data_IF_889589714521
#
_entry.id   IF_889589714521
#
_cell.length_a   1.000
_cell.length_b   1.000
_cell.length_c   1.000
_cell.angle_alpha   90.00
_cell.angle_beta   90.00
_cell.angle_gamma   90.00
#
_symmetry.space_group_name_H-M   'P 1'
#
loop_
_entity.id
_entity.type
_entity.pdbx_description
1 polymer ?
#
# COMPACT_ATOMS: atom_id res chain seq x y z
N UNK A 1 -16.77 -7.57 22.35
CA UNK A 1 -17.89 -7.79 22.09
C UNK A 1 -19.04 -8.10 22.43
N UNK A 2 -19.61 -8.07 23.54
CA UNK A 2 -20.77 -9.41 24.05
C UNK A 2 -21.82 -9.13 22.65
N UNK A 3 -22.81 -10.00 23.04
CA UNK A 3 -23.72 -10.18 21.91
C UNK A 3 -24.74 -8.75 22.37
N UNK A 4 -24.86 -8.36 23.39
CA UNK A 4 -25.93 -7.22 23.73
C UNK A 4 -25.21 -5.88 23.37
N UNK A 5 -24.36 -5.24 23.55
CA UNK A 5 -24.04 -4.17 22.87
C UNK A 5 -23.10 -4.33 21.44
N UNK A 6 -23.34 -5.35 20.89
CA UNK A 6 -23.14 -5.77 19.45
C UNK A 6 -24.48 -5.15 19.06
N UNK A 7 -25.97 -6.14 19.62
CA UNK A 7 -27.41 -5.61 18.80
C UNK A 7 -27.77 -3.92 19.86
N UNK A 8 -27.33 -3.54 20.68
CA UNK A 8 -27.54 -2.20 20.78
C UNK A 8 -26.74 -1.18 19.22
N UNK A 9 -25.19 -1.49 18.84
CA UNK A 9 -24.89 -0.83 17.73
C UNK A 9 -25.68 -1.34 16.29
N UNK A 10 -26.22 -2.47 16.10
CA UNK A 10 -26.81 -2.70 14.83
C UNK A 10 -28.09 -2.38 14.96
N UNK A 11 -28.67 -1.89 15.99
CA UNK A 11 -30.01 -1.32 15.82
C UNK A 11 -29.93 -0.18 15.63
N UNK A 12 -29.24 0.98 15.91
CA UNK A 12 -28.55 2.14 15.95
C UNK A 12 -28.45 2.26 14.18
N UNK A 13 -27.85 1.50 13.71
CA UNK A 13 -27.31 1.26 12.24
C UNK A 13 -28.31 1.32 11.41
N UNK A 14 -29.20 0.04 11.65
CA UNK A 14 -30.51 -0.08 11.30
C UNK A 14 -31.73 1.11 11.01
N UNK A 15 -31.90 1.47 12.71
CA UNK A 15 -32.28 3.20 12.32
C UNK A 15 -31.98 4.28 11.55
N UNK A 16 -30.81 4.19 10.87
CA UNK A 16 -30.10 5.05 10.08
C UNK A 16 -29.49 5.94 11.07
N UNK A 17 -29.27 5.89 12.70
CA UNK A 17 -28.51 6.62 13.64
C UNK A 17 -27.31 7.00 13.96
N UNK A 18 -26.84 6.83 12.55
CA UNK A 18 -25.25 5.99 12.36
C UNK A 18 -24.17 6.95 13.54
N UNK A 19 -24.40 8.11 13.48
CA UNK A 19 -23.91 8.97 14.47
C UNK A 19 -23.31 8.30 15.78
N UNK A 20 -24.96 8.50 16.16
CA UNK A 20 -25.19 7.41 17.77
C UNK A 20 -24.40 6.05 17.66
N UNK A 21 -24.66 5.66 16.88
CA UNK A 21 -23.84 3.86 16.59
C UNK A 21 -22.33 4.20 16.48
N UNK A 22 -21.63 5.19 16.14
CA UNK A 22 -20.74 5.76 15.75
C UNK A 22 -19.70 5.78 16.98
N UNK A 23 -20.72 6.80 18.46
CA UNK A 23 -20.89 6.95 19.73
C UNK A 23 -20.78 6.15 20.30
N UNK A 24 -21.61 5.31 19.97
CA UNK A 24 -21.75 4.03 21.07
C UNK A 24 -20.38 2.91 21.38
N UNK A 25 -19.90 3.01 19.60
CA UNK A 25 -18.82 2.01 19.24
C UNK A 25 -17.50 3.04 20.02
N UNK A 26 -17.45 4.17 20.25
CA UNK A 26 -16.44 4.67 20.76
C UNK A 26 -16.82 4.60 22.29
N UNK A 27 -17.52 4.62 22.62
CA UNK A 27 -17.99 4.71 24.16
C UNK A 27 -17.80 3.28 24.59
N UNK A 28 -17.85 2.08 23.77
CA UNK A 28 -18.14 0.77 24.31
C UNK A 28 -15.85 0.17 24.32
N UNK A 29 -15.71 1.35 23.82
CA UNK A 29 -13.83 1.02 23.92
C UNK A 29 -13.41 0.81 25.10
N UNK A 30 -13.15 -0.78 25.72
CA UNK A 30 -12.26 -1.18 26.25
C UNK A 30 -11.36 -1.91 25.87
N UNK A 31 -9.67 -1.83 26.49
CA UNK A 31 -8.79 -2.98 26.04
C UNK A 31 -8.95 -4.09 26.33
N UNK A 32 -9.82 -4.66 26.43
CA UNK A 32 -10.19 -6.16 26.33
C UNK A 32 -11.37 -6.78 25.45
N UNK A 33 -11.85 -5.53 24.83
CA UNK A 33 -13.31 -5.19 24.02
C UNK A 33 -13.36 -5.35 22.60
N UNK A 34 -12.72 -6.01 21.73
CA UNK A 34 -12.76 -5.92 19.84
C UNK A 34 -13.89 -5.41 19.69
N UNK A 35 -14.64 -4.52 18.75
CA UNK A 35 -15.67 -4.33 18.11
C UNK A 35 -15.68 -5.42 16.70
N UNK A 36 -16.70 -5.94 16.46
CA UNK A 36 -16.90 -6.85 15.49
C UNK A 36 -16.51 -7.00 14.49
N UNK A 37 -16.23 -7.73 13.04
CA UNK A 37 -15.35 -7.42 11.76
C UNK A 37 -16.42 -6.92 10.65
N UNK A 38 -17.57 -6.91 11.28
CA UNK A 38 -18.66 -6.06 10.62
C UNK A 38 -18.76 -4.65 10.62
N UNK A 39 -18.80 -4.68 11.86
CA UNK A 39 -18.57 -2.97 12.75
C UNK A 39 -17.43 -2.45 12.64
N UNK A 40 -16.32 -2.98 12.04
CA UNK A 40 -15.15 -2.17 11.61
C UNK A 40 -15.64 -1.95 10.02
N UNK A 41 -15.70 -3.05 9.60
CA UNK A 41 -16.17 -2.83 8.03
C UNK A 41 -17.28 -1.87 7.82
N UNK A 42 -18.28 -1.79 8.10
CA UNK A 42 -19.44 -0.73 8.23
C UNK A 42 -18.56 1.07 8.49
N UNK A 43 -17.68 1.07 9.29
CA UNK A 43 -16.84 2.67 9.48
C UNK A 43 -15.63 2.33 8.54
N UNK A 44 -15.23 1.26 7.66
CA UNK A 44 -14.78 1.53 6.71
C UNK A 44 -15.45 2.34 5.53
N UNK A 45 -16.78 1.70 5.45
CA UNK A 45 -17.73 1.85 4.34
C UNK A 45 -17.95 3.59 4.37
N UNK A 46 -18.41 3.92 6.26
CA UNK A 46 -18.85 5.10 5.65
C UNK A 46 -17.45 6.35 5.61
N UNK A 47 -16.48 5.52 6.13
CA UNK A 47 -15.08 6.50 6.13
C UNK A 47 -15.30 7.20 4.25
N UNK A 48 -15.28 5.44 3.34
CA UNK A 48 -15.00 6.09 2.24
C UNK A 48 -16.34 6.08 1.12
N UNK A 49 -17.16 6.73 2.01
CA UNK A 49 -18.44 7.17 1.52
C UNK A 49 -18.29 8.39 0.94
N UNK A 50 -18.83 9.01 -0.34
CA UNK A 50 -17.97 9.91 -1.26
C UNK A 50 -18.75 10.95 -0.37
N UNK A 51 -18.58 12.50 -0.41
CA UNK A 51 -19.15 13.51 -0.06
C UNK A 51 -20.07 14.21 -0.69
N UNK A 52 -21.28 14.74 -0.37
CA UNK A 52 -22.77 15.20 -1.27
C UNK A 52 -21.74 16.22 -1.98
N UNK A 53 -21.46 15.75 -3.20
CA UNK A 53 -21.85 17.61 -4.38
C UNK A 53 -22.40 18.21 -4.43
N UNK A 54 -22.43 19.55 -4.60
CA UNK A 54 -23.58 20.37 -3.86
C UNK A 54 -24.90 19.98 -4.46
N UNK A 55 -25.91 19.94 -3.76
CA UNK A 55 -27.23 20.86 -3.77
C UNK A 55 -27.99 20.55 -5.29
N UNK A 56 -28.21 19.93 -5.93
CA UNK A 56 -28.79 19.87 -6.81
C UNK A 56 -30.19 20.51 -6.59
N UNK A 57 -30.75 21.69 -6.67
CA UNK A 57 -32.10 21.77 -5.90
C UNK A 57 -33.46 21.23 -6.03
N UNK A 58 -33.75 20.06 -6.05
CA UNK A 58 -35.28 19.16 -6.26
C UNK A 58 -35.96 20.17 -6.12
N UNK A 59 -36.87 20.82 -7.28
CA UNK A 59 -38.16 21.12 -7.63
C UNK A 59 -39.03 20.89 -6.89
N UNK A 60 -39.95 21.54 -6.12
CA UNK A 60 -41.24 21.05 -5.18
C UNK A 60 -42.04 20.48 -6.27
N UNK A 61 -42.04 19.40 -5.96
CA UNK A 61 -43.61 18.48 -6.63
C UNK A 61 -42.88 16.80 -6.51
N UNK A 62 -43.27 16.19 -4.83
CA UNK A 62 -43.24 15.09 -4.96
C UNK A 62 -44.38 14.88 -3.44
N UNK A 63 -45.15 13.77 -4.38
CA UNK A 63 -46.43 13.48 -2.96
C UNK A 63 -45.69 12.94 -1.59
N UNK A 64 -46.22 13.51 -0.68
CA UNK A 64 -45.56 13.05 0.85
C UNK A 64 -45.19 11.60 1.02
N UNK A 65 -46.62 10.56 0.18
CA UNK A 65 -46.55 9.05 0.42
C UNK A 65 -45.79 8.43 0.09
N UNK A 66 -45.21 9.21 -1.22
CA UNK A 66 -43.98 8.59 -2.16
C UNK A 66 -42.29 8.64 -1.32
N UNK A 67 -42.30 9.92 -0.85
CA UNK A 67 -40.50 10.82 -0.10
C UNK A 67 -40.58 9.29 0.71
N UNK A 68 -40.91 8.77 1.74
CA UNK A 68 -41.03 7.63 2.38
C UNK A 68 -40.23 6.29 1.94
N UNK A 69 -40.98 5.88 0.82
CA UNK A 69 -40.27 4.62 0.35
C UNK A 69 -38.96 4.84 -0.41
N UNK A 70 -39.14 6.19 -1.03
CA UNK A 70 -37.64 6.45 -1.94
C UNK A 70 -36.30 7.08 -0.66
N UNK A 71 -36.58 7.57 0.24
CA UNK A 71 -35.37 7.51 1.83
C UNK A 71 -34.94 6.84 2.16
N UNK A 72 -36.17 5.57 2.52
CA UNK A 72 -35.70 4.38 2.49
C UNK A 72 -34.58 3.51 1.95
N UNK A 73 -34.65 3.60 0.78
CA UNK A 73 -33.90 3.24 -0.12
C UNK A 73 -32.52 3.91 -0.49
N UNK A 74 -32.55 4.91 -0.15
CA UNK A 74 -31.02 5.77 -0.51
C UNK A 74 -30.32 6.27 0.98
N UNK A 75 -29.12 5.44 1.47
CA UNK A 75 -28.25 5.89 2.11
C UNK A 75 -27.75 7.50 2.47
N UNK A 76 -28.33 8.10 3.28
CA UNK A 76 -27.83 9.47 3.42
C UNK A 76 -26.67 9.28 4.62
N UNK A 77 -25.72 9.24 3.55
CA UNK A 77 -24.43 8.95 4.68
C UNK A 77 -23.41 10.59 4.64
N UNK A 78 -23.40 11.36 5.76
CA UNK A 78 -23.05 12.26 6.12
C UNK A 78 -21.65 12.56 6.10
N UNK A 79 -21.08 13.61 5.42
CA UNK A 79 -19.26 13.95 5.32
C UNK A 79 -19.21 13.96 7.01
N UNK A 80 -19.90 14.31 7.83
CA UNK A 80 -19.44 14.19 9.07
C UNK A 80 -19.66 12.88 9.98
N UNK A 81 -20.37 11.88 9.68
CA UNK A 81 -20.68 10.34 9.47
C UNK A 81 -19.64 9.59 9.31
N UNK A 82 -18.92 10.01 7.80
CA UNK A 82 -17.78 9.45 7.10
C UNK A 82 -16.12 9.78 8.30
N UNK A 83 -16.04 11.27 8.55
CA UNK A 83 -15.28 12.01 9.23
C UNK A 83 -15.27 11.42 10.82
N UNK A 84 -16.24 11.47 11.63
CA UNK A 84 -16.68 10.54 12.34
C UNK A 84 -16.09 8.76 12.72
N UNK A 85 -16.22 8.46 11.93
CA UNK A 85 -16.18 6.90 11.36
C UNK A 85 -14.45 6.35 11.27
N UNK A 86 -14.04 7.84 10.37
CA UNK A 86 -12.55 7.29 10.06
C UNK A 86 -12.05 7.83 11.46
N UNK A 87 -11.96 8.63 12.10
CA UNK A 87 -11.68 8.74 13.39
C UNK A 87 -11.36 8.02 14.21
N UNK A 88 -12.77 7.51 14.32
CA UNK A 88 -12.50 6.23 15.32
C UNK A 88 -11.76 5.19 15.05
N UNK A 89 -11.40 4.77 13.59
CA UNK A 89 -10.74 3.80 13.43
C UNK A 89 -9.77 4.53 13.55
N UNK A 90 -8.94 5.15 13.54
CA UNK A 90 -8.00 5.99 13.49
C UNK A 90 -7.36 5.65 15.53
N UNK A 91 -8.49 5.97 15.65
CA UNK A 91 -8.55 5.72 17.64
C UNK A 91 -8.14 4.31 17.95
N UNK A 92 -8.58 3.25 17.47
CA UNK A 92 -9.27 1.66 17.41
C UNK A 92 -7.42 1.31 16.80
N UNK A 93 -7.05 1.72 15.05
CA UNK A 93 -5.64 1.84 14.64
C UNK A 93 -4.21 1.96 16.16
N UNK A 94 -4.76 3.07 16.80
CA UNK A 94 -3.72 3.96 17.52
C UNK A 94 -3.63 3.25 19.11
N UNK A 95 -5.27 2.47 19.83
CA UNK A 95 -5.02 1.50 21.00
C UNK A 95 -5.47 -0.06 20.97
N UNK A 96 -5.41 -0.31 19.93
CA UNK A 96 -5.99 -1.88 20.06
C UNK A 96 -4.75 -2.28 19.25
N UNK A 97 -4.78 -4.04 18.81
CA UNK A 97 -3.95 -4.64 18.35
C UNK A 97 -3.95 -4.71 16.95
N UNK A 98 -2.97 -4.37 15.89
CA UNK A 98 -3.15 -4.34 14.76
C UNK A 98 -3.99 -5.40 13.96
N UNK A 99 -3.95 -6.00 14.19
CA UNK A 99 -4.41 -7.84 13.86
C UNK A 99 -5.97 -7.62 14.11
N UNK A 100 -6.32 -6.81 15.04
CA UNK A 100 -8.12 -6.36 15.63
C UNK A 100 -8.51 -5.62 14.86
N UNK A 101 -7.98 -4.59 14.27
CA UNK A 101 -8.32 -3.77 13.16
C UNK A 101 -8.59 -4.49 11.72
N UNK A 102 -7.25 -4.75 11.56
CA UNK A 102 -7.04 -5.24 10.46
C UNK A 102 -7.73 -6.59 9.83
N UNK A 103 -8.40 -7.41 10.51
CA UNK A 103 -9.44 -7.86 10.71
C UNK A 103 -10.68 -8.38 9.41
N UNK A 104 -11.52 -6.73 9.58
CA UNK A 104 -12.11 -6.38 8.56
C UNK A 104 -11.67 -5.70 7.02
N UNK A 105 -10.16 -5.90 7.33
CA UNK A 105 -9.66 -5.63 5.68
C UNK A 105 -9.70 -6.42 4.36
N UNK A 106 -9.56 -6.86 3.54
CA UNK A 106 -9.67 -7.41 2.38
C UNK A 106 -7.97 -7.80 2.58
N UNK A 107 -7.63 -8.94 2.16
CA UNK A 107 -6.48 -9.48 2.11
C UNK A 107 -6.32 -10.88 1.05
N UNK A 108 -5.08 -11.32 0.65
CA UNK A 108 -4.94 -12.19 -0.10
C UNK A 108 -5.00 -13.61 0.57
N UNK A 109 -4.49 -13.59 2.04
CA UNK A 109 -4.39 -14.79 2.26
C UNK A 109 -5.50 -15.33 3.31
N UNK A 110 -6.61 -14.77 3.20
CA UNK A 110 -8.17 -14.77 4.17
C UNK A 110 -8.84 -15.28 3.01
N UNK A 111 -8.62 -16.69 2.52
CA UNK A 111 -9.52 -16.94 1.57
C UNK A 111 -11.16 -17.23 2.60
N UNK A 112 -12.00 -16.32 2.35
CA UNK A 112 -13.37 -16.51 2.94
C UNK A 112 -13.66 -17.12 4.54
N UNK A 113 -13.10 -15.97 5.48
CA UNK A 113 -13.63 -15.74 6.43
C UNK A 113 -15.01 -15.42 6.33
N UNK A 114 -15.87 -16.12 5.72
CA UNK A 114 -16.93 -15.43 5.19
C UNK A 114 -18.14 -15.96 5.91
N UNK A 115 -18.16 -16.16 7.28
CA UNK A 115 -19.13 -15.91 8.70
C UNK A 115 -20.17 -15.53 7.85
N UNK A 116 -21.34 -16.00 7.65
CA UNK A 116 -22.22 -15.26 7.25
C UNK A 116 -23.13 -14.73 8.51
N UNK A 117 -22.80 -13.95 9.00
CA UNK A 117 -22.98 -12.58 9.91
C UNK A 117 -24.60 -12.39 8.82
N UNK A 118 -25.76 -13.12 8.74
CA UNK A 118 -26.78 -12.38 8.10
C UNK A 118 -27.04 -11.60 9.35
N UNK A 119 -26.93 -10.07 8.74
CA UNK A 119 -27.05 -8.98 9.46
C UNK A 119 -28.08 -8.15 8.44
N UNK A 120 -29.29 -8.21 9.06
CA UNK A 120 -30.36 -7.53 7.91
C UNK A 120 -30.36 -5.82 8.09
N UNK A 121 -29.32 -5.41 8.62
CA UNK A 121 -29.15 -4.12 8.38
C UNK A 121 -28.85 -3.57 6.79
N UNK A 122 -29.08 -2.70 6.53
CA UNK A 122 -29.00 -2.49 4.79
C UNK A 122 -27.16 -1.98 4.68
N UNK A 123 -26.99 -0.84 5.53
CA UNK A 123 -25.41 -0.70 5.86
C UNK A 123 -24.54 -1.59 5.89
N UNK A 124 -24.73 -3.12 6.66
CA UNK A 124 -23.98 -4.38 6.74
C UNK A 124 -23.85 -5.13 5.59
N UNK A 125 -25.06 -4.89 4.84
CA UNK A 125 -24.81 -5.37 3.26
C UNK A 125 -24.25 -4.70 2.61
N UNK A 126 -24.64 -3.43 2.52
CA UNK A 126 -23.46 -2.66 1.70
C UNK A 126 -22.33 -2.23 1.88
N UNK A 127 -21.74 -2.39 2.67
CA UNK A 127 -20.04 -2.51 3.66
C UNK A 127 -19.65 -3.90 2.92
N UNK A 128 -20.40 -5.09 2.87
CA UNK A 128 -19.78 -6.27 2.17
C UNK A 128 -18.58 -5.86 0.98
N UNK A 129 -19.05 -5.14 0.17
CA UNK A 129 -18.31 -4.60 -0.97
C UNK A 129 -16.75 -4.76 -0.22
N UNK A 130 -16.18 -4.51 0.31
CA UNK A 130 -15.20 -3.90 0.82
C UNK A 130 -14.28 -5.41 0.96
N UNK A 131 -15.52 -6.32 1.62
CA UNK A 131 -14.75 -7.92 1.49
C UNK A 131 -14.87 -8.73 0.34
N UNK A 132 -14.94 -8.13 -0.29
CA UNK A 132 -15.11 -8.61 -2.01
C UNK A 132 -13.79 -8.18 -2.45
N UNK A 133 -13.41 -6.89 -2.38
CA UNK A 133 -11.82 -6.34 -2.59
C UNK A 133 -11.05 -7.41 -2.73
N UNK A 134 -9.78 -7.31 -3.62
CA UNK A 134 -8.86 -8.27 -3.02
C UNK A 134 -7.84 -7.94 -2.47
N UNK A 135 -8.07 -6.66 -2.35
CA UNK A 135 -6.61 -5.80 -1.36
C UNK A 135 -7.03 -4.82 -1.09
N UNK A 136 -6.36 -3.88 0.16
CA UNK A 136 -6.76 -2.73 0.82
C UNK A 136 -6.48 -1.68 -0.38
N UNK A 137 -5.83 -2.22 -1.29
CA UNK A 137 -5.41 -0.95 -2.57
C UNK A 137 -6.31 -0.56 -3.63
N UNK A 138 -7.38 -1.60 -3.70
CA UNK A 138 -8.30 -1.73 -4.47
C UNK A 138 -9.20 -0.33 -3.64
N UNK A 139 -10.10 -0.77 -2.51
CA UNK A 139 -10.93 0.55 -1.85
C UNK A 139 -10.44 1.64 -2.24
N UNK A 140 -9.36 2.20 -1.98
CA UNK A 140 -8.83 3.77 -2.33
C UNK A 140 -9.57 4.24 -3.44
N UNK A 141 -9.83 3.48 -4.79
CA UNK A 141 -9.74 4.52 -5.98
C UNK A 141 -10.98 4.78 -6.28
N UNK A 142 -10.91 5.83 -6.95
CA UNK A 142 -12.08 6.62 -7.55
C UNK A 142 -13.01 5.51 -7.60
N UNK A 143 -14.19 5.88 -7.64
CA UNK A 143 -15.62 5.10 -8.45
C UNK A 143 -15.58 3.88 -7.58
N UNK A 144 -14.89 3.33 -6.19
CA UNK A 144 -14.77 1.76 -5.69
C UNK A 144 -16.47 2.04 -5.09
N UNK A 145 -16.84 2.85 -4.06
CA UNK A 145 -18.08 3.09 -3.48
C UNK A 145 -19.16 3.80 -4.21
N UNK A 146 -19.58 3.75 -5.23
CA UNK A 146 -20.99 4.54 -5.81
C UNK A 146 -22.15 4.90 -4.48
N UNK A 147 -22.30 6.33 -5.20
CA UNK A 147 -23.54 6.35 -4.62
C UNK A 147 -25.07 5.62 -5.24
N UNK A 148 -25.83 5.14 -4.42
CA UNK A 148 -27.12 4.99 -4.66
C UNK A 148 -27.74 5.81 -5.40
N UNK A 149 -27.47 6.50 -6.57
CA UNK A 149 -28.62 7.73 -7.01
C UNK A 149 -29.73 6.86 -7.44
N UNK A 150 -30.83 7.40 -7.26
CA UNK A 150 -32.28 6.99 -7.72
C UNK A 150 -32.71 7.62 -8.60
N UNK A 151 -31.65 6.78 -10.00
CA UNK A 151 -32.22 6.86 -11.38
C UNK A 151 -33.77 5.89 -11.23
N UNK A 152 -34.82 6.87 -11.90
CA UNK A 152 -35.70 6.83 -12.33
C UNK A 152 -35.79 5.56 -12.81
N UNK A 153 -36.61 3.98 -12.46
CA UNK A 153 -36.97 3.20 -12.96
C UNK A 153 -37.33 3.31 -14.45
N UNK A 154 -36.05 3.37 -15.85
CA UNK A 154 -36.82 2.63 -16.76
C UNK A 154 -37.45 1.67 -17.09
N UNK A 155 -38.44 1.16 -17.58
CA UNK A 155 -38.90 0.67 -17.69
C UNK A 155 -38.09 -1.12 -17.98
N UNK A 156 -38.76 -2.15 -17.68
CA UNK A 156 -38.96 -3.57 -17.85
C UNK A 156 -38.40 -4.04 -19.57
N UNK A 157 -36.96 -4.41 -19.61
CA UNK A 157 -36.67 -5.35 -20.71
C UNK A 157 -35.81 -6.50 -19.92
N UNK A 158 -36.16 -7.72 -20.09
CA UNK A 158 -35.32 -9.59 -19.22
C UNK A 158 -34.36 -9.34 -20.65
N UNK A 159 -33.00 -9.36 -19.77
CA UNK A 159 -32.07 -10.65 -19.97
C UNK A 159 -30.94 -10.21 -18.99
N UNK A 160 -30.60 -10.97 -17.58
CA UNK A 160 -29.13 -10.43 -17.42
C UNK A 160 -28.09 -10.97 -18.12
N UNK A 161 -27.23 -9.40 -18.42
CA UNK A 161 -25.99 -9.85 -19.05
C UNK A 161 -25.51 -8.03 -18.16
N UNK A 162 -24.67 -8.25 -17.00
CA UNK A 162 -24.15 -7.44 -16.46
C UNK A 162 -22.96 -7.37 -17.52
N UNK A 163 -22.93 -5.93 -18.48
CA UNK A 163 -22.47 -4.65 -18.93
C UNK A 163 -22.53 -3.53 -18.36
N UNK A 164 -21.29 -2.78 -18.17
CA UNK A 164 -20.87 -1.48 -17.42
C UNK A 164 -21.68 -0.69 -18.47
N UNK A 165 -22.53 -0.51 -18.09
CA UNK A 165 -23.48 0.52 -18.25
C UNK A 165 -22.32 2.06 -18.45
N UNK A 166 -21.33 1.97 -19.54
CA UNK A 166 -20.69 3.35 -19.58
C UNK A 166 -21.34 4.40 -20.47
N UNK A 167 -22.45 5.28 -19.24
CA UNK A 167 -22.74 6.39 -19.11
C UNK A 167 -22.58 7.37 -18.05
N UNK A 168 -21.54 8.21 -17.74
CA UNK A 168 -21.42 9.52 -17.53
C UNK A 168 -20.34 9.80 -17.97
N UNK A 169 -20.36 10.67 -19.17
CA UNK A 169 -19.55 11.59 -19.34
C UNK A 169 -19.76 12.70 -18.89
N UNK A 170 -18.23 12.89 -17.94
CA UNK A 170 -18.06 13.54 -16.91
C UNK A 170 -16.44 13.31 -16.25
N UNK A 171 -15.77 14.06 -17.22
CA UNK A 171 -14.35 14.24 -17.34
C UNK A 171 -13.29 13.11 -16.60
N UNK A 172 -13.11 12.32 -17.60
CA UNK A 172 -11.83 11.23 -17.75
C UNK A 172 -10.67 11.79 -17.90
N UNK A 173 -10.32 12.75 -16.94
CA UNK A 173 -9.04 13.07 -16.62
C UNK A 173 -8.69 11.54 -15.77
N UNK A 174 -7.17 11.13 -15.87
CA UNK A 174 -6.72 10.22 -15.51
C UNK A 174 -7.16 9.29 -13.95
N UNK A 175 -8.10 8.44 -14.19
CA UNK A 175 -8.60 7.66 -12.96
C UNK A 175 -7.71 7.48 -11.79
N UNK A 176 -8.11 8.52 -11.11
CA UNK A 176 -6.90 9.09 -9.81
C UNK A 176 -6.76 7.53 -8.95
N UNK A 177 -5.31 7.42 -8.73
CA UNK A 177 -5.16 5.99 -8.10
C UNK A 177 -5.46 5.98 -6.82
N UNK A 178 -5.99 7.02 -6.07
CA UNK A 178 -6.35 7.15 -4.82
C UNK A 178 -7.88 8.68 -5.12
N UNK A 179 -8.79 8.09 -4.14
CA UNK A 179 -9.96 8.88 -4.33
C UNK A 179 -9.70 10.38 -3.60
N UNK A 180 -10.02 11.29 -4.12
CA UNK A 180 -9.95 12.40 -3.13
C UNK A 180 -10.27 12.30 -1.92
N UNK A 181 -11.73 11.69 -1.37
CA UNK A 181 -11.96 11.59 -0.04
C UNK A 181 -11.47 10.17 0.71
N UNK A 182 -10.47 9.25 -0.11
CA UNK A 182 -10.07 8.11 0.64
C UNK A 182 -8.74 8.36 1.01
N UNK A 183 -8.21 9.53 0.82
CA UNK A 183 -6.49 10.31 1.68
C UNK A 183 -6.82 9.83 3.48
N UNK A 184 -8.25 10.31 3.71
CA UNK A 184 -7.89 9.75 5.13
C UNK A 184 -8.09 8.43 5.29
N UNK A 185 -8.71 7.45 4.49
CA UNK A 185 -8.52 5.96 4.83
C UNK A 185 -6.94 5.45 4.19
N UNK A 186 -6.24 6.05 3.55
CA UNK A 186 -4.90 5.76 2.95
C UNK A 186 -3.95 5.99 4.60
N UNK A 187 -4.43 7.50 5.49
CA UNK A 187 -3.42 7.41 6.48
C UNK A 187 -3.56 6.39 7.23
N UNK A 188 -5.04 5.96 7.70
CA UNK A 188 -5.27 4.91 8.62
C UNK A 188 -4.61 3.84 8.14
N UNK A 189 -4.84 3.17 6.90
CA UNK A 189 -3.52 2.28 6.95
C UNK A 189 -2.18 2.12 7.16
N UNK A 190 -1.85 3.37 6.92
CA UNK A 190 -0.32 3.97 6.85
C UNK A 190 0.18 3.34 8.62
N UNK A 191 -0.63 4.18 9.48
CA UNK A 191 -0.88 4.18 10.91
C UNK A 191 -0.59 2.46 11.47
N UNK A 192 -2.00 1.75 10.82
CA UNK A 192 -1.81 0.35 10.97
C UNK A 192 -0.89 -0.18 11.02
N UNK A 193 0.11 -0.31 9.37
CA UNK A 193 0.92 -1.18 9.27
C UNK A 193 2.43 -0.50 9.81
N UNK A 194 2.55 0.62 10.01
CA UNK A 194 3.31 1.08 10.92
C UNK A 194 3.58 0.98 12.29
N UNK A 195 2.14 0.43 13.18
CA UNK A 195 2.23 -0.20 14.52
C UNK A 195 2.42 -1.67 14.43
N UNK A 196 2.43 -2.19 13.40
CA UNK A 196 2.48 -3.70 12.87
C UNK A 196 3.47 -3.76 12.52
N UNK A 197 4.55 -2.56 11.96
CA UNK A 197 5.85 -3.01 12.25
C UNK A 197 6.72 -2.96 13.51
N UNK A 198 6.45 -2.10 14.27
CA UNK A 198 6.54 -1.86 15.35
C UNK A 198 6.08 -3.02 16.55
N UNK A 199 5.32 -3.82 16.63
CA UNK A 199 5.05 -5.19 17.36
C UNK A 199 5.93 -6.50 16.85
N UNK A 200 6.09 -6.02 15.35
CA UNK A 200 6.81 -7.41 15.07
C UNK A 200 8.63 -7.11 15.28
N UNK A 201 8.87 -5.81 15.31
CA UNK A 201 10.41 -5.38 15.92
C UNK A 201 10.23 -5.65 17.49
N UNK A 202 8.66 -5.50 18.08
CA UNK A 202 9.39 -5.91 19.71
C UNK A 202 9.20 -7.24 19.80
N UNK A 203 8.99 -8.17 18.80
CA UNK A 203 8.92 -9.72 18.87
C UNK A 203 10.22 -10.25 18.48
N UNK A 204 11.35 -8.80 18.43
CA UNK A 204 12.76 -9.39 18.21
C UNK A 204 12.55 -9.99 17.31
N UNK A 205 11.58 -9.60 15.65
CA UNK A 205 11.70 -9.66 14.32
C UNK A 205 12.22 -8.63 13.39
N UNK A 206 12.93 -8.88 12.75
CA UNK A 206 12.84 -8.00 11.55
C UNK A 206 12.02 -7.07 11.47
N UNK A 207 12.22 -5.64 11.58
CA UNK A 207 11.21 -4.63 11.16
C UNK A 207 10.07 -4.40 9.91
N UNK A 208 9.10 -5.73 10.25
CA UNK A 208 8.28 -5.27 8.85
C UNK A 208 7.20 -5.68 9.21
N UNK A 209 6.11 -5.34 8.33
CA UNK A 209 4.48 -5.25 8.88
C UNK A 209 3.95 -6.83 8.06
N UNK A 210 3.46 -7.61 8.86
CA UNK A 210 3.22 -9.03 8.04
C UNK A 210 1.42 -8.47 7.40
N UNK A 211 0.87 -7.23 8.05
CA UNK A 211 0.12 -7.02 7.52
C UNK A 211 -0.46 -6.43 6.18
N UNK A 212 0.76 -5.31 6.13
CA UNK A 212 1.00 -4.86 4.50
C UNK A 212 1.49 -6.20 3.70
N UNK A 213 2.29 -7.20 4.31
CA UNK A 213 2.78 -8.38 3.53
C UNK A 213 1.65 -9.15 3.00
N UNK A 214 0.56 -9.42 3.56
CA UNK A 214 -0.78 -10.15 2.70
C UNK A 214 -1.69 -9.36 1.76
N UNK A 215 -1.53 -7.99 2.03
CA UNK A 215 -1.64 -6.99 0.99
C UNK A 215 -1.06 -7.29 -0.69
N UNK A 216 -0.35 -8.12 -0.86
CA UNK A 216 0.69 -8.15 -1.66
C UNK A 216 0.08 -9.86 -2.36
N UNK A 217 -0.11 -10.14 -3.25
CA UNK A 217 -0.43 -11.09 -3.86
C UNK A 217 0.30 -12.17 -3.26
N UNK A 218 -0.38 -13.57 -2.75
CA UNK A 218 0.43 -14.98 -2.80
C UNK A 218 0.96 -15.03 -3.91
N UNK A 219 2.49 -15.66 -4.13
CA UNK A 219 3.13 -16.26 -5.11
C UNK A 219 2.39 -17.33 -6.05
N UNK A 220 2.27 -17.67 -7.46
CA UNK A 220 1.72 -18.27 -8.11
C UNK A 220 2.21 -20.12 -7.67
N UNK A 221 2.97 -19.98 -7.39
CA UNK A 221 3.84 -21.49 -7.03
C UNK A 221 4.53 -21.16 -5.68
N UNK A 222 4.37 -22.35 -4.90
CA UNK A 222 4.65 -22.18 -3.34
C UNK A 222 5.87 -22.55 -3.24
N UNK A 223 6.88 -22.20 -4.42
CA UNK A 223 8.43 -21.98 -4.48
C UNK A 223 8.80 -20.60 -4.37
N UNK A 224 7.87 -19.77 -4.80
CA UNK A 224 7.93 -18.36 -5.23
C UNK A 224 7.70 -17.38 -4.17
N UNK A 225 8.29 -16.15 -3.99
CA UNK A 225 8.30 -15.18 -2.92
C UNK A 225 7.68 -14.13 -3.65
N UNK A 226 6.87 -12.90 -2.49
CA UNK A 226 5.90 -12.13 -3.15
C UNK A 226 6.57 -10.82 -3.44
N UNK A 227 5.93 -10.20 -4.56
CA UNK A 227 6.94 -9.11 -5.13
C UNK A 227 5.94 -8.28 -6.03
N UNK A 228 4.91 -8.65 -5.97
CA UNK A 228 3.87 -7.57 -7.10
C UNK A 228 3.37 -6.30 -5.82
N UNK A 229 4.27 -5.24 -6.33
CA UNK A 229 3.90 -4.31 -5.30
C UNK A 229 3.59 -2.61 -6.44
N UNK A 230 2.68 -3.36 -7.54
CA UNK A 230 2.26 -2.76 -8.42
C UNK A 230 1.45 -1.36 -8.10
N UNK A 231 0.67 -1.90 -7.51
CA UNK A 231 -0.91 -0.57 -6.96
C UNK A 231 -0.38 0.14 -5.74
N UNK A 232 0.72 -0.34 -4.49
CA UNK A 232 1.48 0.42 -3.86
C UNK A 232 2.00 1.34 -4.37
N UNK A 233 3.06 1.26 -5.29
CA UNK A 233 3.93 1.69 -6.20
C UNK A 233 3.02 3.13 -7.10
N UNK A 234 2.59 2.77 -7.56
CA UNK A 234 1.23 4.09 -8.21
C UNK A 234 1.00 4.63 -7.64
N UNK A 235 0.43 4.25 -5.56
CA UNK A 235 0.23 5.24 -5.09
C UNK A 235 1.24 6.34 -4.24
N UNK A 236 2.42 5.91 -4.32
CA UNK A 236 3.69 6.05 -4.15
C UNK A 236 3.92 7.61 -4.66
N UNK A 237 4.01 6.54 -5.92
CA UNK A 237 4.43 8.09 -7.65
C UNK A 237 2.73 9.12 -7.34
N UNK A 238 1.73 8.59 -7.53
CA UNK A 238 0.44 9.80 -7.11
C UNK A 238 0.47 10.81 -6.10
N UNK A 239 0.95 10.26 -4.86
CA UNK A 239 1.30 10.93 -3.94
C UNK A 239 2.56 11.73 -3.65
N UNK A 240 3.52 11.13 -3.95
CA UNK A 240 4.95 12.31 -4.19
C UNK A 240 4.51 13.28 -5.27
N UNK A 241 4.03 12.80 -6.71
CA UNK A 241 3.38 14.27 -7.27
C UNK A 241 1.96 15.06 -6.91
N UNK A 242 1.48 15.25 -5.84
CA UNK A 242 1.02 15.65 -5.36
C UNK A 242 1.59 17.54 -4.96
N UNK A 243 1.35 18.36 -5.92
CA UNK A 243 2.34 19.40 -5.40
C UNK A 243 1.38 20.54 -4.47
N UNK A 244 2.15 21.16 -3.32
CA UNK A 244 1.51 21.73 -2.50
C UNK A 244 0.71 21.20 -1.78
N UNK A 245 0.48 19.82 -1.37
CA UNK A 245 0.11 19.26 -0.37
C UNK A 245 1.32 18.11 0.11
N UNK A 246 1.88 18.95 1.68
CA UNK A 246 3.10 17.82 2.35
C UNK A 246 2.03 16.49 3.14
N UNK A 247 1.19 16.38 3.08
CA UNK A 247 0.22 15.66 4.07
C UNK A 247 0.25 14.51 2.62
N UNK A 248 -0.25 14.59 1.91
CA UNK A 248 -0.07 13.57 0.71
C UNK A 248 1.26 13.13 0.46
N UNK A 249 2.05 14.16 0.44
CA UNK A 249 3.69 13.80 0.04
C UNK A 249 4.52 12.75 1.53
N UNK A 250 3.94 12.75 2.32
CA UNK A 250 3.88 12.24 3.88
C UNK A 250 3.89 11.17 4.11
N UNK A 251 2.56 10.65 3.25
CA UNK A 251 2.30 9.44 2.81
C UNK A 251 2.88 8.53 2.41
N UNK A 252 3.23 8.76 1.09
CA UNK A 252 3.93 8.32 -0.02
C UNK A 252 5.41 7.84 0.01
N UNK A 253 6.18 8.94 1.44
CA UNK A 253 7.10 8.65 2.39
C UNK A 253 6.92 7.74 2.99
N UNK A 254 5.60 7.34 3.94
CA UNK A 254 5.64 6.46 4.89
C UNK A 254 5.35 5.18 4.31
N UNK A 255 4.83 5.08 3.28
CA UNK A 255 4.14 3.27 2.52
C UNK A 255 5.59 3.53 1.53
N UNK A 256 6.68 4.57 1.05
CA UNK A 256 7.65 3.91 0.72
C UNK A 256 9.12 3.25 1.66
N UNK A 257 8.98 3.94 2.94
CA UNK A 257 9.87 3.20 4.13
C UNK A 257 9.32 2.46 4.50
N UNK A 258 7.94 1.81 4.45
CA UNK A 258 7.08 0.25 4.97
C UNK A 258 7.26 -0.53 3.67
N UNK A 259 7.25 -0.23 2.74
CA UNK A 259 7.55 -1.03 1.45
C UNK A 259 8.97 -1.61 1.49
N UNK A 260 9.59 -0.85 1.45
CA UNK A 260 11.61 -1.21 1.56
C UNK A 260 11.89 -1.47 3.07
N UNK A 261 11.00 -1.79 4.21
CA UNK A 261 11.43 -2.40 5.53
C UNK A 261 10.74 -4.09 5.15
N UNK A 262 9.74 -4.30 4.10
CA UNK A 262 9.47 -5.63 3.61
C UNK A 262 10.72 -6.44 3.34
N UNK A 263 11.40 -5.78 2.57
CA UNK A 263 12.46 -6.45 2.12
C UNK A 263 13.92 -6.80 2.90
N UNK A 264 13.37 -6.42 4.68
CA UNK A 264 14.01 -6.76 5.54
C UNK A 264 14.03 -8.65 5.52
N UNK A 265 12.98 -9.32 4.74
CA UNK A 265 12.69 -10.40 5.07
C UNK A 265 12.81 -11.50 4.07
N UNK A 266 13.15 -12.63 3.93
CA UNK A 266 12.82 -13.32 2.43
C UNK A 266 11.46 -14.15 1.98
N UNK A 267 10.52 -12.80 2.92
CA UNK A 267 8.99 -13.18 2.43
C UNK A 267 8.51 -11.89 1.20
N UNK A 268 9.98 -11.64 1.15
CA UNK A 268 9.21 -10.11 -0.11
C UNK A 268 10.50 -10.17 -1.56
N UNK A 269 10.33 -10.10 -2.84
CA UNK A 269 11.91 -10.42 -3.31
C UNK A 269 12.20 -8.89 -3.42
N UNK A 270 13.70 -8.57 -3.05
CA UNK A 270 14.25 -7.30 -3.44
C UNK A 270 14.49 -7.12 -4.56
N UNK A 271 14.85 -8.11 -5.62
CA UNK A 271 15.40 -7.67 -6.65
C UNK A 271 14.15 -7.45 -7.70
N UNK A 272 13.35 -8.09 -6.95
CA UNK A 272 11.65 -7.87 -8.67
C UNK A 272 11.28 -6.43 -8.00
N UNK A 273 11.24 -6.52 -6.58
CA UNK A 273 10.55 -4.47 -6.29
C UNK A 273 11.61 -3.68 -6.35
N UNK A 274 13.06 -4.17 -6.25
CA UNK A 274 14.06 -2.77 -7.07
C UNK A 274 13.70 -2.21 -8.29
N UNK A 275 13.70 -3.64 -9.25
CA UNK A 275 13.50 -3.84 -10.78
C UNK A 275 12.40 -2.92 -10.88
N UNK A 276 11.04 -3.52 -10.32
CA UNK A 276 9.70 -2.19 -10.28
C UNK A 276 10.04 -0.91 -9.86
N UNK A 277 10.65 -0.67 -9.06
CA UNK A 277 10.29 1.00 -8.31
C UNK A 277 11.69 1.67 -9.64
N UNK A 278 12.51 1.11 -9.93
CA UNK A 278 13.20 1.22 -10.96
C UNK A 278 12.58 2.09 -12.17
N UNK A 279 12.38 0.80 -12.86
CA UNK A 279 11.58 1.09 -14.16
C UNK A 279 10.44 2.17 -13.93
N UNK A 280 9.82 1.98 -13.36
CA UNK A 280 8.57 3.11 -12.89
C UNK A 280 9.41 5.10 -12.42
N UNK A 281 10.15 4.82 -11.67
CA UNK A 281 10.66 5.82 -11.20
C UNK A 281 11.55 6.74 -12.22
N UNK A 282 12.66 5.63 -12.97
CA UNK A 282 13.22 6.31 -14.52
C UNK A 282 12.24 6.50 -15.62
N UNK A 283 10.83 6.11 -15.68
CA UNK A 283 10.17 6.36 -16.84
C UNK A 283 9.24 7.87 -16.34
N UNK A 284 8.90 8.14 -14.35
CA UNK A 284 7.93 8.67 -14.48
C UNK A 284 8.88 10.27 -14.09
N UNK A 285 9.84 10.42 -13.75
CA UNK A 285 11.02 11.33 -13.54
C UNK A 285 11.59 11.10 -12.07
N UNK A 286 13.03 10.88 -12.05
CA UNK A 286 13.62 10.26 -10.64
C UNK A 286 13.83 11.28 -10.03
N UNK A 287 14.03 12.49 -9.82
CA UNK A 287 14.11 13.58 -9.02
C UNK A 287 13.65 13.63 -7.65
N UNK A 288 11.67 13.73 -7.72
CA UNK A 288 11.31 13.55 -6.88
C UNK A 288 11.21 12.71 -5.80
N UNK A 289 11.09 11.56 -6.30
CA UNK A 289 11.33 10.12 -5.66
C UNK A 289 12.59 10.00 -5.27
N UNK A 290 13.78 9.96 -5.78
CA UNK A 290 14.95 10.12 -5.16
C UNK A 290 15.51 10.93 -4.01
N UNK A 291 15.15 12.17 -4.14
CA UNK A 291 14.90 13.36 -3.35
C UNK A 291 14.09 12.77 -2.16
N UNK A 292 12.98 12.43 -2.02
CA UNK A 292 12.09 11.66 -1.06
C UNK A 292 12.71 10.62 -0.33
N UNK A 293 13.19 9.47 -1.05
CA UNK A 293 14.23 8.37 -0.90
C UNK A 293 15.45 9.41 0.46
N UNK A 294 16.13 10.30 -0.07
CA UNK A 294 17.46 11.11 0.79
C UNK A 294 16.53 11.61 2.14
N UNK A 295 15.02 12.08 2.30
CA UNK A 295 14.64 12.21 3.40
C UNK A 295 14.16 11.44 4.48
N UNK A 296 14.01 9.87 4.10
CA UNK A 296 13.96 9.06 5.11
C UNK A 296 14.72 8.54 6.07
N UNK A 297 14.59 8.25 7.29
CA UNK A 297 15.35 7.96 7.98
C UNK A 297 16.34 6.60 7.38
N UNK A 298 17.81 6.50 8.20
CA UNK A 298 18.98 6.09 7.11
C UNK A 298 18.91 4.94 8.34
N UNK A 299 17.84 4.19 8.09
CA UNK A 299 18.01 2.35 8.88
C UNK A 299 18.76 1.74 7.55
N UNK A 300 19.33 0.48 8.14
CA UNK A 300 19.76 -0.67 7.18
C UNK A 300 19.19 -1.06 5.99
N UNK A 301 18.33 -1.53 6.06
CA UNK A 301 16.99 -1.66 4.98
C UNK A 301 16.69 -0.44 3.74
N UNK A 302 17.24 0.63 4.54
CA UNK A 302 16.39 2.13 3.70
C UNK A 302 18.17 2.58 2.86
N UNK A 303 18.97 2.17 3.31
CA UNK A 303 20.19 2.77 2.99
C UNK A 303 20.91 1.31 1.75
N UNK A 304 20.46 0.04 2.54
CA UNK A 304 20.66 -0.91 1.89
C UNK A 304 19.96 -0.60 0.03
N UNK A 305 19.02 -0.51 0.14
CA UNK A 305 17.85 -0.12 -0.84
C UNK A 305 18.26 0.78 -1.56
N UNK A 306 18.49 2.20 -0.96
CA UNK A 306 19.00 3.24 -1.67
C UNK A 306 20.14 3.12 -2.42
N UNK A 307 21.56 2.45 -1.93
CA UNK A 307 22.40 1.98 -2.63
C UNK A 307 22.28 1.26 -3.76
N UNK A 308 21.43 0.23 -3.37
CA UNK A 308 21.06 -0.85 -4.63
C UNK A 308 20.23 0.44 -5.53
N UNK A 309 19.95 0.56 -5.39
CA UNK A 309 18.65 1.59 -6.44
C UNK A 309 19.82 2.82 -7.14
N UNK A 310 20.51 3.17 -6.55
CA UNK A 310 21.59 4.76 -7.19
C UNK A 310 22.55 3.68 -7.88
N UNK A 311 23.17 2.47 -7.57
CA UNK A 311 23.89 1.75 -8.08
C UNK A 311 23.45 1.28 -9.56
N UNK A 312 21.84 1.07 -9.84
CA UNK A 312 21.32 0.35 -10.91
C UNK A 312 21.16 1.92 -11.85
N UNK A 313 21.04 3.30 -11.20
CA UNK A 313 20.90 4.00 -12.20
C UNK A 313 21.99 4.87 -12.93
N UNK A 314 23.32 4.51 -12.12
CA UNK A 314 24.58 4.35 -12.74
C UNK A 314 24.66 3.52 -14.21
N UNK A 315 24.92 2.10 -13.22
CA UNK A 315 24.86 0.75 -14.61
C UNK A 315 24.07 1.23 -15.87
N UNK A 316 23.10 1.70 -15.40
CA UNK A 316 21.68 1.76 -16.63
C UNK A 316 22.07 3.38 -17.45
N UNK A 317 22.03 3.85 -16.57
CA UNK A 317 22.47 5.48 -17.62
C UNK A 317 23.32 5.54 -18.56
N UNK A 318 24.42 5.14 -18.65
CA UNK A 318 25.10 4.67 -19.81
C UNK A 318 24.73 4.17 -20.91
N UNK A 319 23.72 2.93 -21.06
CA UNK A 319 22.95 2.36 -21.80
C UNK A 319 21.79 2.78 -22.53
N UNK A 320 21.81 4.26 -22.51
CA UNK A 320 20.86 4.77 -23.16
C UNK A 320 20.47 5.72 -24.49
N UNK A 321 21.45 5.63 -25.54
CA UNK A 321 21.45 6.16 -26.23
C UNK A 321 22.08 5.46 -27.98
N UNK A 322 21.63 3.85 -27.29
CA UNK A 322 21.82 3.13 -28.72
C UNK A 322 20.59 2.19 -28.99
N UNK A 323 19.40 2.15 -28.77
CA UNK A 323 18.22 1.51 -29.06
C UNK A 323 16.87 2.12 -28.82
N UNK A 324 16.30 3.33 -29.25
CA UNK A 324 15.18 3.90 -30.28
C UNK A 324 15.41 3.54 -31.33
N UNK A 325 14.88 1.88 -31.54
CA UNK A 325 13.98 1.61 -32.42
C UNK A 325 13.86 -0.17 -32.53
N UNK A 326 12.89 -0.71 -31.83
CA UNK A 326 12.13 -1.53 -32.25
C UNK A 326 10.84 -1.87 -32.26
N UNK A 327 10.04 -1.64 -32.54
CA UNK A 327 8.31 -1.34 -32.53
C UNK A 327 8.24 -3.34 -31.46
N UNK A 328 7.83 -3.08 -30.86
CA UNK A 328 6.94 -3.94 -29.95
C UNK A 328 6.57 -5.20 -30.64
N UNK A 329 7.03 -6.70 -30.93
CA UNK A 329 5.95 -7.52 -31.71
C UNK A 329 4.99 -7.71 -30.33
N UNK A 330 4.20 -7.85 -31.04
CA UNK A 330 2.98 -8.36 -30.12
C UNK A 330 3.15 -9.70 -30.01
N UNK A 331 2.87 -10.13 -28.72
CA UNK A 331 3.01 -11.61 -28.36
C UNK A 331 1.43 -11.79 -28.51
N UNK A 332 1.33 -13.14 -29.77
CA UNK A 332 0.80 -14.45 -30.18
C UNK A 332 -0.10 -14.45 -29.20
N UNK A 333 -1.70 -14.62 -29.24
CA UNK A 333 -2.17 -15.49 -28.21
C UNK A 333 -2.00 -17.08 -28.14
N UNK A 334 -1.43 -17.61 -27.27
CA UNK A 334 -1.75 -18.78 -27.09
C UNK A 334 -2.87 -19.97 -26.59
N UNK A 335 -2.74 -21.11 -27.48
CA UNK A 335 -4.04 -21.24 -27.29
C UNK A 335 -4.43 -21.88 -25.72
N UNK A 336 -5.46 -21.43 -25.40
CA UNK A 336 -6.22 -22.13 -23.96
C UNK A 336 -6.19 -23.73 -23.63
N UNK A 337 -5.61 -24.40 -22.69
CA UNK A 337 -5.53 -25.61 -22.56
C UNK A 337 -7.24 -26.07 -22.19
N UNK A 338 -7.34 -27.13 -22.84
CA UNK A 338 -8.84 -27.67 -22.40
C UNK A 338 -8.67 -28.33 -20.73
N UNK A 339 -10.48 -28.20 -20.29
CA UNK A 339 -10.38 -28.81 -19.28
C UNK A 339 -10.73 -29.97 -19.28
N UNK A 340 -9.57 -31.13 -18.55
CA UNK A 340 -10.19 -32.09 -18.13
C UNK A 340 -10.83 -32.13 -16.78
N UNK A 341 -11.36 -33.02 -16.61
CA UNK A 341 -12.26 -33.38 -15.39
C UNK A 341 -12.00 -34.64 -15.16
N UNK A 342 -11.37 -34.40 -13.60
CA UNK A 342 -10.90 -35.53 -12.55
C UNK A 342 -11.27 -35.18 -11.26
N UNK A 343 -12.59 -35.38 -10.73
CA UNK A 343 -12.37 -36.14 -9.18
C UNK A 343 -11.38 -36.51 -8.69
N UNK A 344 -11.16 -36.67 -7.81
CA UNK A 344 -11.05 -37.45 -6.85
C UNK A 344 -10.98 -36.95 -5.33
N UNK A 345 -11.51 -37.29 -4.43
CA UNK A 345 -11.18 -36.60 -3.04
C UNK A 345 -10.23 -37.64 -2.52
N UNK A 346 -9.72 -36.77 -1.48
CA UNK A 346 -9.35 -37.72 -0.35
C UNK A 346 -8.72 -36.66 0.73
N UNK A 347 -7.84 -36.70 2.25
CA UNK A 347 -8.52 -35.91 3.41
C UNK A 347 -7.23 -34.86 3.89
N UNK A 348 -7.59 -34.09 4.58
CA UNK A 348 -7.02 -33.25 5.35
C UNK A 348 -5.90 -33.92 6.44
N UNK A 349 -4.40 -33.40 6.15
CA UNK A 349 -3.72 -33.61 7.06
C UNK A 349 -3.28 -32.50 7.61
N UNK A 350 -3.46 -32.10 8.82
CA UNK A 350 -2.78 -30.88 9.49
C UNK A 350 -1.12 -30.92 9.86
N UNK A 351 -0.03 -30.01 9.08
CA UNK A 351 0.61 -29.15 9.21
C UNK A 351 1.15 -28.65 9.67
N UNK A 352 1.69 -28.42 10.56
CA UNK A 352 2.21 -27.41 11.58
C UNK A 352 2.35 -26.24 10.87
N UNK A 353 2.11 -24.79 11.87
CA UNK A 353 3.01 -24.14 11.29
C UNK A 353 4.07 -24.06 11.44
N UNK A 354 5.25 -23.33 10.25
CA UNK A 354 6.55 -23.05 10.88
C UNK A 354 6.92 -22.21 12.15
N UNK A 355 7.48 -22.16 12.98
CA UNK A 355 8.19 -21.66 13.65
C UNK A 355 9.34 -20.94 13.35
N UNK A 356 9.35 -19.29 13.06
CA UNK A 356 9.74 -18.53 12.64
C UNK A 356 10.83 -18.36 13.43
N UNK A 357 12.14 -19.06 13.84
CA UNK A 357 13.29 -18.37 14.28
C UNK A 357 13.81 -17.67 13.93
N UNK A 358 14.32 -16.82 14.88
CA UNK A 358 14.81 -15.59 14.40
C UNK A 358 16.43 -15.34 13.85
N UNK A 359 17.13 -16.37 13.47
CA UNK A 359 18.03 -16.27 13.30
C UNK A 359 18.22 -16.66 11.76
N UNK A 360 18.96 -15.63 10.99
CA UNK A 360 19.24 -15.56 9.09
C UNK A 360 18.09 -15.14 8.77
N UNK A 361 17.45 -13.99 8.50
CA UNK A 361 16.46 -13.25 7.65
C UNK A 361 16.95 -12.22 6.93
N UNK A 362 17.81 -11.43 7.47
CA UNK A 362 18.84 -10.28 6.44
C UNK A 362 20.14 -10.91 5.38
N UNK A 363 20.48 -12.05 5.40
CA UNK A 363 21.97 -12.50 4.92
C UNK A 363 21.84 -13.21 3.34
N UNK A 364 20.30 -13.17 2.96
CA UNK A 364 20.43 -13.51 1.54
C UNK A 364 20.21 -12.84 0.29
N UNK A 365 20.15 -11.16 0.34
CA UNK A 365 20.47 -10.29 -0.39
C UNK A 365 21.78 -10.24 -0.30
N UNK A 366 22.97 -9.61 -1.02
CA UNK A 366 24.06 -8.91 -1.11
C UNK A 366 23.87 -7.76 -1.98
N UNK A 367 24.29 -6.59 -1.10
CA UNK A 367 24.71 -5.86 -2.11
C UNK A 367 26.06 -5.85 -2.67
N UNK A 368 25.97 -5.62 -3.96
CA UNK A 368 27.55 -5.32 -4.98
C UNK A 368 29.26 -5.18 -3.91
N UNK A 369 29.75 -5.78 -3.65
CA UNK A 369 31.01 -5.31 -3.65
C UNK A 369 31.48 -3.82 -3.78
N UNK A 370 32.06 -3.03 -2.19
CA UNK A 370 32.31 -1.67 -2.31
C UNK A 370 33.32 -1.31 -4.05
N UNK A 371 34.19 -2.39 -4.24
CA UNK A 371 35.38 -2.28 -5.39
C UNK A 371 34.38 -2.26 -6.46
N UNK A 372 33.20 -2.90 -6.75
CA UNK A 372 32.36 -2.86 -7.85
C UNK A 372 31.55 -1.43 -8.11
N UNK A 373 30.91 -1.13 -6.81
CA UNK A 373 30.46 0.00 -6.90
C UNK A 373 31.44 1.16 -7.77
N UNK A 374 32.51 1.13 -7.15
CA UNK A 374 33.58 2.33 -6.97
C UNK A 374 33.92 2.00 -8.16
N UNK A 375 34.39 1.11 -9.05
CA UNK A 375 34.54 1.13 -10.53
C UNK A 375 33.35 1.71 -11.22
N UNK A 376 32.02 1.08 -11.13
CA UNK A 376 30.92 1.60 -11.67
C UNK A 376 30.82 2.80 -11.32
N UNK A 377 31.23 4.01 -10.41
CA UNK A 377 31.30 5.33 -10.23
C UNK A 377 32.65 6.08 -11.07
N UNK A 378 33.61 5.40 -11.61
CA UNK A 378 34.64 5.61 -12.60
C UNK A 378 34.33 5.54 -13.51
N UNK A 379 33.75 4.52 -14.03
CA UNK A 379 33.82 4.05 -15.53
C UNK A 379 32.65 4.96 -16.28
N UNK A 380 31.78 5.58 -15.32
CA UNK A 380 30.41 6.71 -15.94
C UNK A 380 31.47 7.78 -16.51
N UNK A 381 31.80 7.95 -17.52
CA UNK A 381 31.59 9.33 -18.08
C UNK A 381 30.44 10.43 -17.81
N UNK A 382 30.90 11.76 -17.87
CA UNK A 382 29.16 12.37 -17.32
C UNK A 382 28.56 12.52 -18.62
N UNK A 383 28.10 11.87 -19.51
CA UNK A 383 27.33 11.80 -20.36
C UNK A 383 26.15 12.06 -20.26
N UNK A 384 25.84 11.79 -18.65
CA UNK A 384 24.66 11.73 -18.23
C UNK A 384 24.05 13.06 -17.56
N UNK A 385 23.74 14.21 -18.30
CA UNK A 385 23.48 15.12 -18.04
C UNK A 385 21.95 15.04 -18.31
N UNK A 386 21.19 14.29 -17.67
CA UNK A 386 20.03 14.37 -17.65
C UNK A 386 19.55 15.61 -16.75
N UNK A 387 19.10 16.68 -17.65
CA UNK A 387 18.90 17.78 -17.30
C UNK A 387 18.16 17.68 -15.58
N UNK A 388 17.86 16.94 -15.00
CA UNK A 388 16.90 16.55 -14.15
C UNK A 388 17.77 16.36 -12.97
N UNK A 389 18.56 15.07 -13.39
CA UNK A 389 19.27 14.67 -12.03
C UNK A 389 21.06 14.71 -12.00
N UNK A 390 21.52 15.72 -11.71
CA UNK A 390 22.90 15.64 -11.58
C UNK A 390 23.45 14.60 -11.38
N UNK A 391 24.44 13.95 -11.90
CA UNK A 391 25.24 12.72 -12.55
C UNK A 391 26.32 12.43 -11.37
N UNK A 392 26.97 13.84 -10.51
CA UNK A 392 26.87 14.39 -9.29
C UNK A 392 26.40 14.22 -8.40
N UNK A 393 24.95 13.98 -8.34
CA UNK A 393 24.13 14.39 -6.88
C UNK A 393 23.93 12.62 -6.86
N UNK A 394 23.77 12.17 -7.70
CA UNK A 394 23.92 10.36 -7.34
C UNK A 394 25.15 9.67 -7.17
N UNK A 395 26.54 10.53 -7.33
CA UNK A 395 27.76 9.92 -6.58
C UNK A 395 27.53 10.26 -5.73
N UNK A 396 27.46 11.97 -4.88
CA UNK A 396 27.49 11.75 -3.27
C UNK A 396 26.24 11.15 -2.43
N UNK A 397 25.58 10.73 -2.88
CA UNK A 397 23.68 10.28 -2.57
C UNK A 397 24.74 8.75 -1.83
N UNK A 398 24.89 8.12 -3.11
CA UNK A 398 25.63 7.05 -2.77
C UNK A 398 26.92 7.17 -2.12
N UNK A 399 27.92 7.92 -2.07
CA UNK A 399 29.04 7.20 -1.15
C UNK A 399 28.63 7.85 0.38
N UNK A 400 27.53 8.84 0.68
CA UNK A 400 26.95 9.07 1.79
C UNK A 400 26.81 7.76 1.91
N UNK A 401 25.44 7.70 1.02
CA UNK A 401 24.73 6.10 2.04
C UNK A 401 25.71 4.91 2.23
N UNK A 402 27.17 4.41 1.42
CA UNK A 402 27.57 3.40 1.38
C UNK A 402 28.81 3.93 3.29
N UNK A 403 28.93 4.98 3.04
CA UNK A 403 29.34 5.78 4.69
C UNK A 403 28.57 5.15 5.65
N UNK A 404 27.31 5.54 5.78
CA UNK A 404 26.48 5.54 6.21
C UNK A 404 26.13 4.35 6.84
N UNK A 405 26.08 3.54 6.18
CA UNK A 405 25.79 1.87 6.15
C UNK A 405 26.75 0.60 6.73
N UNK A 406 27.75 1.08 6.10
CA UNK A 406 29.24 0.74 6.89
C UNK A 406 29.04 0.90 8.37
N UNK A 407 29.19 2.32 8.56
CA UNK A 407 29.21 2.68 10.20
C UNK A 407 28.68 2.08 11.34
N UNK A 408 27.27 1.86 10.54
CA UNK A 408 26.18 1.16 11.37
C UNK A 408 26.13 -0.74 11.20
N UNK A 409 27.08 -1.15 10.50
CA UNK A 409 27.67 -2.54 10.09
C UNK A 409 28.56 -3.06 11.36
N UNK A 410 27.84 -4.00 12.07
CA UNK A 410 29.51 -4.67 13.23
C UNK A 410 30.51 -5.20 12.32
N UNK A 411 31.51 -4.70 13.21
CA UNK A 411 33.13 -4.57 12.25
C UNK A 411 33.11 -5.97 11.60
N UNK A 412 33.04 -7.10 11.87
CA UNK A 412 33.01 -8.03 10.85
C UNK A 412 32.37 -8.56 9.83
N UNK A 413 31.09 -7.50 9.50
CA UNK A 413 30.30 -7.37 8.55
C UNK A 413 30.67 -6.09 7.65
N UNK A 414 31.45 -5.05 7.71
CA UNK A 414 31.78 -4.64 6.96
C UNK A 414 32.67 -4.55 5.74
N UNK A 415 32.66 -3.69 5.21
CA UNK A 415 33.25 -4.51 2.93
C UNK A 415 35.36 -3.64 3.28
N UNK A 416 35.71 -5.04 3.25
CA UNK A 416 37.07 -4.71 3.49
C UNK A 416 37.36 -3.86 2.70
N UNK A 417 36.80 -3.39 1.20
CA UNK A 417 37.35 -2.67 0.44
C UNK A 417 37.19 -1.26 0.57
N UNK A 418 35.99 -0.87 1.12
CA UNK A 418 35.63 0.44 2.00
C UNK A 418 36.50 0.54 2.96
N UNK A 419 37.00 -0.15 3.73
CA UNK A 419 37.88 0.47 4.70
C UNK A 419 39.54 0.86 4.33
N UNK A 420 40.26 0.14 3.52
CA UNK A 420 41.38 0.19 2.39
C UNK A 420 41.24 1.73 2.08
N UNK A 421 40.10 2.10 1.20
CA UNK A 421 40.13 3.59 0.24
C UNK A 421 39.76 4.13 1.31
N UNK A 422 39.63 4.43 2.81
CA UNK A 422 39.20 5.38 3.61
C UNK A 422 40.70 5.38 4.22
N UNK A 423 41.76 4.36 4.36
CA UNK A 423 42.53 4.40 5.02
C UNK A 423 43.69 4.97 4.31
N UNK A 424 43.53 5.14 3.46
CA UNK A 424 44.73 5.72 1.93
C UNK A 424 44.01 6.87 2.30
N UNK A 425 42.77 7.33 1.71
CA UNK A 425 42.78 8.71 2.13
C UNK A 425 42.50 9.79 3.48
N UNK A 426 42.96 8.68 4.17
CA UNK A 426 43.43 9.32 5.45
C UNK A 426 44.92 9.74 5.62
N UNK A 427 45.63 8.68 5.14
CA UNK A 427 46.89 8.58 4.79
C UNK A 427 47.76 10.18 3.96
N UNK A 428 46.64 10.00 2.71
CA UNK A 428 46.89 11.43 1.93
C UNK A 428 46.73 12.91 2.57
N UNK A 429 45.63 12.64 3.58
CA UNK A 429 45.18 13.79 4.18
C UNK A 429 45.96 14.17 5.04
N UNK A 430 46.83 13.17 5.81
CA UNK A 430 47.75 13.78 6.79
C UNK A 430 49.37 13.82 6.41
N UNK A 431 49.33 13.24 5.18
CA UNK A 431 50.73 13.76 4.43
C UNK A 431 50.45 15.29 3.63
N UNK A 432 49.49 15.67 3.23
CA UNK A 432 49.12 17.14 3.18
C UNK A 432 49.65 17.84 4.33
N UNK A 433 48.29 17.60 5.52
CA UNK A 433 48.80 18.34 6.54
C UNK A 433 49.80 18.81 7.38
N UNK A 434 51.01 17.75 7.26
CA UNK A 434 52.18 18.15 7.54
C UNK A 434 53.42 18.87 6.38
N UNK A 435 52.72 18.99 5.40
CA UNK A 435 53.40 19.86 4.16
C UNK A 435 52.56 20.85 4.41
N UNK A 436 51.87 22.01 5.15
CA UNK A 436 51.53 23.10 5.62
C UNK A 436 52.16 23.59 6.89
#
# INVERSE_FOLDING_TARGET
MNLHQRGLVDACFEESQYDEGIALLSQLKSSNVLPSASHIRQLLYFSLYPPTVKKVSFGPSLSPSKIGRQQQKSLTISSQTAASACSLLVQYALTMSPEGVARALPSYDRSNVNGSESSESLIAKESYCISEAKNCWNILQKGFIHRVTTSSPTKRGTRRTTVFDDNDDDDFGASAVVAEHAWPVLDLLLILFERDECETEARGLPRYSPLLLNQIPAPRSETSVRWEADAPLSIILYALAQEGDEQRRQMGLRLTQLLINLCSTNLFDFTMFLNSVFSRVYTSGPKEFLASLVALPPTLPVLRFRIALLHKFINNGGKSTAQETSFRSKPQARAKPIRRRRDETKPFEQQTKPQLTSNSILSQITLPPFTEIHRSMEELKPHLSNKDLPYTWIQFQLWTSIYIYQTQLPVGARDEGWWSLLRIYKEILNDMSLST
#
